data_IF_412558888289
#
_entry.id   IF_412558888289
#
_cell.length_a   1.000
_cell.length_b   1.000
_cell.length_c   1.000
_cell.angle_alpha   90.00
_cell.angle_beta   90.00
_cell.angle_gamma   90.00
#
_symmetry.space_group_name_H-M   'P 1'
#
loop_
_entity.id
_entity.type
_entity.pdbx_description
1 polymer ?
#
# COMPACT_ATOMS: atom_id res chain seq x y z
N UNK A 1 67.38 -18.23 -6.12
CA UNK A 1 65.58 -17.32 -6.17
C UNK A 1 64.72 -18.93 -6.27
N UNK A 2 63.31 -18.72 -5.07
CA UNK A 2 62.73 -19.23 -5.42
C UNK A 2 61.09 -18.64 -5.65
N UNK A 3 60.66 -18.78 -6.91
CA UNK A 3 59.40 -18.18 -6.80
C UNK A 3 58.25 -18.96 -6.08
N UNK A 4 57.80 -17.74 -5.26
CA UNK A 4 56.77 -17.56 -4.29
C UNK A 4 55.17 -18.03 -5.21
N UNK A 5 54.56 -18.86 -5.19
CA UNK A 5 53.21 -18.74 -5.75
C UNK A 5 51.98 -18.23 -5.36
N UNK A 6 51.87 -17.23 -5.35
CA UNK A 6 50.59 -16.36 -4.78
C UNK A 6 48.98 -16.83 -5.25
N UNK A 7 48.63 -17.84 -3.98
CA UNK A 7 47.44 -18.40 -4.60
C UNK A 7 46.04 -17.49 -3.28
N UNK A 8 45.69 -16.61 -4.11
CA UNK A 8 44.82 -15.69 -4.41
C UNK A 8 43.17 -16.97 -4.04
N UNK A 9 42.73 -16.62 -2.86
CA UNK A 9 41.62 -17.63 -2.94
C UNK A 9 40.60 -16.65 -3.03
N UNK A 10 40.13 -16.79 -4.51
CA UNK A 10 39.07 -15.57 -5.02
C UNK A 10 37.52 -15.81 -4.18
N UNK A 11 37.32 -14.91 -3.42
CA UNK A 11 36.44 -14.97 -1.92
C UNK A 11 34.85 -14.97 -3.41
N UNK A 12 34.32 -15.66 -3.90
CA UNK A 12 33.48 -15.49 -4.78
C UNK A 12 31.62 -15.72 -3.97
N UNK A 13 31.75 -14.04 -3.53
CA UNK A 13 30.41 -13.76 -3.21
C UNK A 13 29.45 -14.29 -3.89
N UNK A 14 28.88 -15.45 -3.17
CA UNK A 14 27.29 -15.95 -3.72
C UNK A 14 26.70 -14.64 -3.62
N UNK A 15 26.19 -14.19 -4.55
CA UNK A 15 24.82 -13.19 -4.65
C UNK A 15 23.65 -14.63 -4.62
N UNK A 16 23.10 -15.26 -3.06
CA UNK A 16 22.45 -15.60 -3.23
C UNK A 16 21.17 -15.27 -3.94
N UNK A 17 20.67 -15.58 -4.62
CA UNK A 17 19.44 -14.94 -5.63
C UNK A 17 18.32 -15.75 -4.89
N UNK A 18 17.57 -15.63 -3.41
CA UNK A 18 16.99 -16.51 -2.77
C UNK A 18 15.58 -16.45 -4.18
N UNK A 19 15.13 -17.87 -4.10
CA UNK A 19 13.86 -17.88 -4.75
C UNK A 19 12.68 -16.92 -4.28
N UNK A 20 12.15 -16.48 -5.09
CA UNK A 20 11.07 -15.26 -4.74
C UNK A 20 10.25 -16.50 -4.44
N UNK A 21 9.67 -17.58 -4.53
CA UNK A 21 8.71 -18.19 -3.90
C UNK A 21 9.17 -18.65 -2.45
N UNK A 22 10.44 -18.75 -2.13
CA UNK A 22 10.79 -18.96 -0.49
C UNK A 22 10.97 -17.90 0.32
N UNK A 23 11.65 -16.85 -0.38
CA UNK A 23 10.98 -15.24 0.59
C UNK A 23 9.62 -14.74 0.22
N UNK A 24 8.56 -15.59 -0.53
CA UNK A 24 7.24 -15.00 -0.04
C UNK A 24 7.26 -16.24 1.07
N UNK A 25 7.13 -16.86 1.52
CA UNK A 25 6.86 -18.21 2.56
C UNK A 25 7.37 -17.69 3.72
N UNK A 26 8.78 -16.88 3.85
CA UNK A 26 9.41 -16.55 4.73
C UNK A 26 8.56 -15.06 5.14
N UNK A 27 8.32 -14.42 4.46
CA UNK A 27 7.49 -13.10 4.77
C UNK A 27 6.32 -13.50 5.43
N UNK A 28 5.67 -14.21 4.23
CA UNK A 28 3.98 -14.90 5.11
C UNK A 28 4.36 -15.40 6.41
N UNK A 29 4.97 -16.07 6.72
CA UNK A 29 5.35 -16.59 8.05
C UNK A 29 5.62 -15.79 9.30
N UNK A 30 6.46 -14.56 8.43
CA UNK A 30 6.88 -13.78 10.02
C UNK A 30 5.59 -12.69 10.28
N UNK A 31 4.01 -12.92 8.95
CA UNK A 31 3.24 -12.09 9.52
C UNK A 31 2.27 -13.31 10.70
N UNK A 32 2.14 -14.28 10.17
CA UNK A 32 0.97 -15.39 10.33
C UNK A 32 0.98 -15.21 11.82
N UNK A 33 0.06 -15.57 12.49
CA UNK A 33 -0.40 -15.71 14.08
C UNK A 33 -0.01 -17.09 14.86
N UNK A 34 0.23 -18.19 13.55
CA UNK A 34 0.72 -19.50 13.84
C UNK A 34 1.38 -19.47 12.82
N UNK A 35 2.92 -20.13 13.24
CA UNK A 35 3.61 -20.15 12.30
C UNK A 35 3.97 -21.73 11.89
N UNK A 36 3.43 -22.72 12.77
CA UNK A 36 4.21 -24.08 13.02
C UNK A 36 2.33 -25.01 11.79
N UNK A 37 2.90 -26.03 11.50
CA UNK A 37 2.78 -27.10 10.36
C UNK A 37 1.85 -26.17 9.54
N UNK A 38 2.15 -24.90 8.70
CA UNK A 38 1.63 -24.33 7.62
C UNK A 38 2.32 -25.17 6.06
N UNK A 39 1.31 -25.36 5.68
CA UNK A 39 2.04 -25.74 3.77
C UNK A 39 1.15 -24.78 3.31
N UNK A 40 2.21 -24.77 1.96
CA UNK A 40 1.87 -23.96 0.72
C UNK A 40 1.60 -24.09 -0.14
N UNK A 41 0.70 -24.13 -0.79
CA UNK A 41 -0.30 -24.78 -2.27
C UNK A 41 0.13 -23.34 -3.17
N UNK A 42 -0.02 -23.42 -4.46
CA UNK A 42 -0.37 -23.59 -5.47
C UNK A 42 0.72 -22.08 -5.33
N UNK A 43 2.21 -21.99 -5.34
CA UNK A 43 2.96 -20.65 -5.59
C UNK A 43 2.76 -19.79 -7.15
N UNK A 44 3.11 -19.05 -7.35
CA UNK A 44 2.82 -19.03 -9.02
C UNK A 44 3.34 -17.56 -8.37
N UNK A 45 4.24 -17.10 -9.21
CA UNK A 45 5.18 -16.10 -9.45
C UNK A 45 4.64 -15.07 -10.69
N UNK A 46 4.20 -13.56 -10.38
CA UNK A 46 3.67 -12.63 -11.24
C UNK A 46 4.69 -11.61 -11.41
N UNK A 47 4.24 -10.73 -12.83
CA UNK A 47 5.33 -9.55 -13.43
C UNK A 47 4.86 -8.56 -12.43
N UNK A 48 6.34 -8.01 -12.38
CA UNK A 48 6.06 -6.90 -10.77
C UNK A 48 6.99 -7.69 -9.67
N UNK A 49 7.31 -9.26 -9.71
CA UNK A 49 7.48 -10.23 -8.26
C UNK A 49 6.45 -10.70 -7.24
N UNK A 50 5.36 -9.95 -7.43
CA UNK A 50 4.28 -10.80 -6.87
C UNK A 50 4.28 -12.25 -6.87
N UNK A 51 3.69 -12.97 -5.24
CA UNK A 51 3.99 -14.10 -4.94
C UNK A 51 2.30 -14.60 -4.62
N UNK A 52 1.70 -15.41 -5.34
CA UNK A 52 0.34 -15.55 -5.14
C UNK A 52 0.57 -17.08 -4.64
N UNK A 53 -0.59 -17.19 -3.75
CA UNK A 53 -0.85 -18.89 -3.58
C UNK A 53 -1.53 -18.78 -2.49
N UNK A 54 -1.83 -20.52 -1.63
CA UNK A 54 -2.43 -20.32 -0.29
C UNK A 54 -1.47 -21.28 0.66
N UNK A 55 -2.05 -20.85 2.03
CA UNK A 55 -1.84 -21.46 3.48
C UNK A 55 -2.51 -21.97 3.92
N UNK A 56 -2.44 -22.83 4.47
CA UNK A 56 -3.67 -23.64 5.38
C UNK A 56 -3.58 -23.65 7.02
N UNK A 57 -4.82 -23.70 7.33
CA UNK A 57 -5.31 -22.92 8.78
C UNK A 57 -5.90 -24.64 9.42
N UNK A 58 -5.65 -24.79 10.46
CA UNK A 58 -6.10 -25.84 11.06
C UNK A 58 -6.92 -25.09 11.44
N UNK A 59 -8.27 -25.99 12.10
CA UNK A 59 -9.52 -25.51 12.85
C UNK A 59 -9.62 -26.29 14.00
N UNK A 60 -9.10 -25.52 15.13
CA UNK A 60 -8.77 -26.04 16.67
C UNK A 60 -10.05 -26.96 17.05
N UNK A 61 -11.19 -26.79 16.88
CA UNK A 61 -12.51 -27.50 17.03
C UNK A 61 -12.28 -29.14 16.34
N UNK A 62 -12.55 -28.74 14.72
CA UNK A 62 -12.56 -29.35 13.73
C UNK A 62 -11.88 -30.82 13.51
N UNK A 63 -10.22 -29.97 13.94
CA UNK A 63 -9.60 -30.56 13.00
C UNK A 63 -9.10 -30.87 11.40
N UNK A 64 -10.11 -29.95 11.11
CA UNK A 64 -10.33 -29.64 9.49
C UNK A 64 -8.89 -28.55 8.68
N UNK A 65 -8.81 -29.01 7.71
CA UNK A 65 -7.85 -27.84 6.99
C UNK A 65 -8.22 -27.74 6.43
N UNK A 66 -8.03 -25.94 6.51
CA UNK A 66 -8.83 -24.99 5.51
C UNK A 66 -7.35 -24.04 4.21
N UNK A 67 -7.97 -23.92 3.50
CA UNK A 67 -6.87 -22.92 2.77
C UNK A 67 -7.14 -21.94 2.73
N UNK A 68 -6.33 -20.63 2.48
CA UNK A 68 -6.66 -19.28 2.60
C UNK A 68 -5.63 -18.80 1.21
N UNK A 69 -6.36 -17.93 -0.08
CA UNK A 69 -5.31 -17.17 -0.58
C UNK A 69 -4.05 -16.30 0.24
N UNK A 70 -3.26 -15.68 -0.21
CA UNK A 70 -2.15 -15.15 0.01
C UNK A 70 -1.81 -14.24 -1.26
N UNK A 71 -0.85 -13.16 -0.90
CA UNK A 71 -0.28 -12.10 -1.70
C UNK A 71 0.86 -11.67 -0.84
N UNK A 72 1.93 -11.99 -1.65
CA UNK A 72 3.02 -11.11 -1.09
C UNK A 72 4.16 -10.76 -2.27
N UNK A 73 4.16 -9.34 -2.06
CA UNK A 73 4.96 -8.43 -2.79
C UNK A 73 5.78 -7.29 -2.21
N UNK A 74 6.55 -6.74 -2.40
CA UNK A 74 7.98 -6.23 -2.07
C UNK A 74 8.48 -6.06 -0.23
N UNK A 75 8.77 -7.45 -0.03
CA UNK A 75 8.59 -7.75 1.57
C UNK A 75 7.34 -7.53 1.94
N UNK A 76 6.15 -7.42 1.72
CA UNK A 76 4.84 -7.10 2.01
C UNK A 76 3.72 -8.42 2.04
N UNK A 77 3.54 -8.88 2.74
CA UNK A 77 2.62 -10.31 2.72
C UNK A 77 0.93 -9.33 3.26
N UNK A 78 0.07 -9.94 2.19
CA UNK A 78 -1.36 -9.71 2.57
C UNK A 78 -1.87 -11.48 2.55
N UNK A 79 -2.01 -11.96 4.01
CA UNK A 79 -2.29 -13.36 4.19
C UNK A 79 -4.19 -13.14 4.55
N UNK A 80 -4.95 -12.36 3.82
CA UNK A 80 -6.35 -12.05 3.84
C UNK A 80 -6.14 -11.14 2.30
N UNK A 81 -6.12 -11.43 0.97
CA UNK A 81 -6.16 -10.89 -0.27
C UNK A 81 -7.69 -10.21 -0.41
N UNK A 82 -7.98 -9.06 -0.46
CA UNK A 82 -9.57 -8.76 -1.13
C UNK A 82 -9.51 -9.36 -2.21
N UNK A 83 -10.99 -9.25 -3.11
CA UNK A 83 -11.11 -10.00 -4.60
C UNK A 83 -10.55 -9.28 -5.63
N UNK A 84 -9.90 -7.55 -4.78
CA UNK A 84 -9.52 -6.77 -5.88
C UNK A 84 -7.54 -7.11 -5.69
N UNK A 85 -7.31 -7.26 -4.11
CA UNK A 85 -5.84 -7.57 -4.57
C UNK A 85 -5.71 -8.80 -5.57
N UNK A 86 -6.00 -9.86 -5.38
CA UNK A 86 -6.22 -10.99 -5.96
C UNK A 86 -5.61 -10.77 -7.42
N UNK A 87 -7.30 -10.49 -8.01
CA UNK A 87 -7.16 -9.49 -9.78
C UNK A 87 -6.13 -9.05 -10.07
N UNK A 88 -5.85 -8.05 -9.28
CA UNK A 88 -4.79 -6.92 -9.55
C UNK A 88 -3.16 -7.81 -9.32
N UNK A 89 -2.82 -8.08 -8.25
CA UNK A 89 -1.33 -8.82 -8.16
C UNK A 89 -0.90 -10.15 -8.72
N UNK A 90 -2.31 -10.77 -8.64
CA UNK A 90 -2.18 -12.37 -9.01
C UNK A 90 -2.63 -11.91 -10.84
N UNK A 91 -2.18 -11.33 -11.33
CA UNK A 91 -2.36 -10.55 -12.88
C UNK A 91 -1.02 -11.18 -14.00
N UNK A 92 -1.28 -11.10 -14.81
CA UNK A 92 0.22 -11.13 -15.86
C UNK A 92 0.29 -9.82 -16.49
N UNK A 93 -0.62 -8.96 -16.45
CA UNK A 93 -0.94 -7.73 -16.91
C UNK A 93 -1.73 -6.89 -15.34
N UNK A 94 -0.76 -6.59 -14.54
CA UNK A 94 -1.49 -6.12 -13.29
C UNK A 94 -1.89 -4.38 -13.79
N UNK A 95 -1.65 -3.57 -14.87
CA UNK A 95 -1.82 -2.60 -15.61
C UNK A 95 -3.38 -2.97 -16.15
N UNK A 96 -3.54 -3.61 -16.65
CA UNK A 96 -5.02 -3.86 -17.14
C UNK A 96 -5.76 -4.73 -16.31
N UNK A 97 -5.45 -5.28 -15.32
CA UNK A 97 -6.53 -5.80 -14.18
C UNK A 97 -6.91 -4.48 -13.75
N UNK A 98 -6.20 -3.49 -12.98
CA UNK A 98 -6.54 -2.33 -12.80
C UNK A 98 -7.60 -1.72 -13.21
N UNK A 99 -6.95 -1.42 -14.83
CA UNK A 99 -8.29 -0.53 -15.12
C UNK A 99 -9.46 -1.41 -15.52
N UNK A 100 -9.52 -2.54 -15.57
CA UNK A 100 -10.79 -3.14 -15.76
C UNK A 100 -11.37 -3.49 -14.01
N UNK A 101 -10.84 -3.34 -13.32
CA UNK A 101 -11.00 -3.63 -11.52
C UNK A 101 -11.80 -2.72 -11.32
N UNK A 102 -11.01 -1.44 -11.23
CA UNK A 102 -11.07 0.03 -10.55
C UNK A 102 -11.26 0.99 -11.37
N UNK A 103 -11.10 0.68 -13.05
CA UNK A 103 -11.39 1.58 -13.49
C UNK A 103 -9.95 2.66 -13.52
N UNK A 104 -9.13 2.07 -12.94
CA UNK A 104 -7.97 2.75 -13.05
C UNK A 104 -6.77 3.01 -14.07
N UNK A 105 -6.22 4.12 -15.08
CA UNK A 105 -5.28 3.88 -15.89
C UNK A 105 -5.76 4.70 -16.92
N UNK A 106 -5.23 4.05 -18.05
CA UNK A 106 -3.86 3.52 -18.20
C UNK A 106 -2.75 4.00 -17.56
N UNK A 107 -1.99 3.35 -16.95
CA UNK A 107 -0.72 3.83 -16.20
C UNK A 107 0.65 4.23 -17.12
N UNK A 108 0.58 3.52 -18.19
CA UNK A 108 1.47 4.32 -19.30
C UNK A 108 1.31 5.73 -19.85
N UNK A 109 2.06 6.39 -19.83
CA UNK A 109 2.93 7.46 -20.00
C UNK A 109 3.32 8.58 -19.24
N UNK A 110 4.38 9.32 -19.41
CA UNK A 110 5.21 10.41 -18.85
C UNK A 110 4.54 11.29 -18.22
N UNK A 111 3.10 11.73 -18.59
CA UNK A 111 2.59 13.10 -18.29
C UNK A 111 1.07 12.52 -16.91
N UNK A 112 1.54 11.47 -15.83
CA UNK A 112 0.95 10.82 -15.48
C UNK A 112 -0.16 11.70 -13.92
N UNK A 113 -1.41 12.06 -14.43
CA UNK A 113 -2.05 12.79 -13.36
C UNK A 113 -2.04 11.96 -12.18
N UNK A 114 -1.61 10.41 -12.24
CA UNK A 114 -1.58 9.46 -11.58
C UNK A 114 -0.33 9.45 -10.53
N UNK A 115 1.02 9.92 -11.21
CA UNK A 115 1.93 9.91 -10.16
C UNK A 115 1.79 11.50 -9.60
N UNK A 116 1.06 12.41 -9.96
CA UNK A 116 0.92 13.68 -9.16
C UNK A 116 0.06 13.58 -8.08
N UNK A 117 -0.93 12.36 -8.91
CA UNK A 117 -2.16 11.89 -7.52
C UNK A 117 -1.65 10.88 -6.34
N UNK A 118 -0.27 9.96 -6.78
CA UNK A 118 0.43 9.38 -5.81
C UNK A 118 0.88 10.28 -4.88
N UNK A 119 2.26 10.97 -5.53
CA UNK A 119 2.69 12.03 -4.84
C UNK A 119 1.85 12.62 -3.18
N UNK A 120 0.76 13.52 -4.39
CA UNK A 120 0.30 14.39 -2.92
C UNK A 120 -0.80 13.48 -1.92
N UNK A 121 -1.33 12.64 -2.35
CA UNK A 121 -1.51 11.79 -1.14
C UNK A 121 -0.67 11.12 -0.16
N UNK A 122 0.47 10.76 -0.75
CA UNK A 122 1.72 10.23 0.20
C UNK A 122 2.06 11.77 1.23
N UNK A 123 2.00 13.13 0.46
CA UNK A 123 2.42 14.45 1.45
C UNK A 123 1.44 14.21 2.56
N UNK A 124 -0.01 14.10 1.63
CA UNK A 124 -0.63 14.35 2.36
C UNK A 124 -0.96 13.15 4.00
N UNK A 125 -0.74 12.14 3.15
CA UNK A 125 -0.68 11.14 4.67
C UNK A 125 0.39 11.23 5.53
N UNK A 126 2.09 11.84 4.96
CA UNK A 126 2.64 12.02 5.71
C UNK A 126 2.44 13.33 6.66
N UNK A 127 1.69 14.12 6.21
CA UNK A 127 1.48 15.01 7.63
C UNK A 127 0.05 14.67 8.76
N UNK A 128 -0.75 14.01 7.97
CA UNK A 128 -1.52 13.31 8.90
C UNK A 128 -0.74 12.47 10.02
N UNK A 129 0.33 11.65 9.10
CA UNK A 129 0.73 11.17 10.80
C UNK A 129 1.73 11.93 12.00
N UNK A 130 2.29 13.14 11.23
CA UNK A 130 2.81 13.78 11.75
C UNK A 130 2.18 14.54 12.65
N UNK A 131 1.03 15.30 12.04
CA UNK A 131 -0.56 15.33 12.88
C UNK A 131 -0.62 14.71 14.35
N UNK A 132 -0.55 13.06 13.86
CA UNK A 132 -1.30 12.18 14.83
C UNK A 132 -0.35 11.78 15.92
N UNK A 133 1.38 12.24 15.66
CA UNK A 133 2.33 12.00 16.47
C UNK A 133 2.06 12.82 17.95
N UNK A 134 1.59 14.13 17.20
CA UNK A 134 1.85 15.50 17.78
C UNK A 134 0.24 15.34 18.97
N UNK A 135 -0.70 15.25 18.35
CA UNK A 135 -2.38 15.45 19.02
C UNK A 135 -2.71 14.23 19.81
N UNK A 136 -1.94 13.37 18.85
CA UNK A 136 -1.90 11.84 19.62
C UNK A 136 -4.06 11.07 18.69
N UNK A 137 -4.27 11.97 17.88
CA UNK A 137 -5.36 11.89 16.99
C UNK A 137 -5.27 12.22 15.36
N UNK A 138 -6.23 12.04 15.16
CA UNK A 138 -6.18 12.31 13.67
C UNK A 138 -7.40 13.67 13.44
N UNK A 139 -7.42 14.43 12.55
CA UNK A 139 -8.14 15.21 12.11
C UNK A 139 -9.73 14.23 11.79
N UNK A 140 -10.73 15.00 12.62
CA UNK A 140 -12.62 14.63 11.60
C UNK A 140 -12.20 14.43 10.40
N UNK A 141 -13.60 13.79 10.31
CA UNK A 141 -13.81 13.81 8.68
C UNK A 141 -14.33 15.65 8.38
N UNK A 142 -15.32 16.20 9.24
CA UNK A 142 -15.33 18.00 9.98
C UNK A 142 -14.44 18.51 9.59
N UNK A 143 -13.38 18.58 9.88
CA UNK A 143 -12.12 19.40 10.19
C UNK A 143 -11.40 18.77 9.03
N UNK A 144 -11.39 17.82 8.47
CA UNK A 144 -10.70 17.74 7.02
C UNK A 144 -9.05 17.58 7.01
N UNK A 145 -8.54 18.06 5.76
CA UNK A 145 -7.00 18.01 5.70
C UNK A 145 -7.01 19.44 5.87
N UNK A 146 -7.78 20.71 6.06
CA UNK A 146 -7.42 22.33 6.52
C UNK A 146 -6.93 21.98 7.96
N UNK A 147 -6.79 20.75 9.08
CA UNK A 147 -7.06 21.20 10.06
C UNK A 147 -5.14 20.54 9.82
N UNK A 148 -4.70 20.03 8.55
CA UNK A 148 -3.25 20.11 8.80
C UNK A 148 -2.66 21.70 8.80
N UNK A 149 -3.15 22.96 7.85
CA UNK A 149 -2.54 24.31 8.05
C UNK A 149 -2.79 25.22 9.36
N UNK A 150 -3.77 24.72 10.16
CA UNK A 150 -3.70 25.66 10.77
C UNK A 150 -4.67 24.88 12.28
N UNK A 151 -4.41 25.43 13.38
CA UNK A 151 -5.78 24.54 14.27
C UNK A 151 -6.71 24.28 14.10
N UNK A 152 -7.91 23.62 14.49
CA UNK A 152 -9.09 23.58 14.29
C UNK A 152 -10.03 23.64 15.33
N UNK A 153 -10.60 24.87 14.79
CA UNK A 153 -11.68 25.42 16.48
C UNK A 153 -12.82 24.41 16.68
N UNK A 154 -13.10 23.32 15.49
CA UNK A 154 -13.73 22.65 15.99
C UNK A 154 -13.33 21.63 17.41
N UNK A 155 -14.18 20.76 17.95
CA UNK A 155 -13.40 20.02 18.72
C UNK A 155 -13.42 18.37 17.88
N UNK A 156 -12.38 17.55 18.63
CA UNK A 156 -11.71 17.81 19.41
C UNK A 156 -10.28 18.79 18.79
N UNK A 157 -10.38 20.01 19.73
CA UNK A 157 -8.97 21.00 19.41
C UNK A 157 -7.95 19.99 20.01
N UNK A 158 -6.66 20.27 18.60
CA UNK A 158 -5.19 19.89 19.03
C UNK A 158 -5.15 20.45 20.43
N UNK A 159 -4.05 19.39 21.22
CA UNK A 159 -2.96 19.90 22.52
C UNK A 159 -1.74 20.69 21.98
N UNK A 160 -0.47 19.88 21.06
CA UNK A 160 -0.04 20.26 20.47
C UNK A 160 0.24 20.47 19.17
N UNK A 161 -0.56 21.41 18.47
CA UNK A 161 -0.09 21.83 17.29
C UNK A 161 0.95 22.61 16.60
N UNK A 162 1.75 21.89 15.87
CA UNK A 162 2.95 22.48 15.68
C UNK A 162 3.05 24.06 15.13
N UNK A 163 3.90 24.80 15.73
CA UNK A 163 3.74 26.23 14.88
C UNK A 163 4.35 26.07 13.46
N UNK A 164 3.40 26.43 12.60
CA UNK A 164 3.70 26.80 11.11
C UNK A 164 2.88 25.71 10.85
N UNK A 165 2.20 24.36 11.17
CA UNK A 165 0.87 23.75 10.49
C UNK A 165 1.77 22.29 10.24
N UNK A 166 1.37 21.52 9.07
CA UNK A 166 1.94 20.40 8.85
C UNK A 166 2.10 19.85 7.65
N UNK A 167 1.84 20.97 6.69
CA UNK A 167 1.93 21.43 5.43
C UNK A 167 1.81 22.96 5.28
N UNK A 168 2.79 23.27 4.48
CA UNK A 168 2.51 24.53 3.94
C UNK A 168 1.17 25.25 2.98
N UNK A 169 1.00 24.05 2.08
CA UNK A 169 -0.48 24.27 1.41
C UNK A 169 -1.12 22.91 1.42
N UNK A 170 -2.28 22.98 1.31
CA UNK A 170 -2.87 21.87 0.66
C UNK A 170 -2.93 21.01 -0.78
N UNK A 171 -2.44 20.01 -1.20
CA UNK A 171 -2.27 19.33 -2.87
C UNK A 171 -3.45 19.64 -3.15
N UNK A 172 -3.69 20.19 -3.94
CA UNK A 172 -4.95 20.14 -5.48
C UNK A 172 -5.12 18.72 -6.51
N UNK A 173 -5.90 18.31 -6.06
CA UNK A 173 -6.09 16.91 -7.68
C UNK A 173 -5.63 18.07 -8.90
N UNK A 174 -5.31 16.86 -9.66
CA UNK A 174 -4.88 17.18 -11.39
C UNK A 174 -5.68 18.00 -12.54
N UNK A 175 -6.72 17.98 -11.63
CA UNK A 175 -8.07 18.84 -12.49
C UNK A 175 -8.34 19.92 -11.04
N UNK A 176 -7.85 20.58 -10.56
CA UNK A 176 -7.85 21.55 -9.56
C UNK A 176 -9.08 21.61 -8.72
N UNK A 177 -9.11 20.30 -8.36
CA UNK A 177 -10.44 19.99 -7.05
C UNK A 177 -9.28 19.67 -6.01
N UNK A 178 -9.97 20.13 -4.43
CA UNK A 178 -9.52 19.90 -3.31
C UNK A 178 -9.84 17.83 -2.72
N UNK A 179 -8.64 17.69 -2.35
CA UNK A 179 -8.44 16.21 -1.78
C UNK A 179 -9.43 16.26 -0.88
N UNK A 180 -10.67 15.04 -0.97
CA UNK A 180 -10.98 14.80 -0.25
C UNK A 180 -10.71 13.75 0.72
N UNK A 181 -11.31 14.33 2.62
CA UNK A 181 -10.61 13.69 3.09
C UNK A 181 -11.69 13.06 4.30
N UNK A 182 -11.92 11.66 4.72
CA UNK A 182 -13.11 10.55 5.10
C UNK A 182 -12.06 9.73 6.34
N UNK A 183 -12.13 9.73 7.52
CA UNK A 183 -11.82 9.05 8.76
C UNK A 183 -12.94 8.48 9.17
N UNK A 184 -12.97 6.92 8.85
CA UNK A 184 -13.80 5.64 9.09
C UNK A 184 -13.50 5.55 10.59
N UNK A 185 -14.40 5.73 11.60
CA UNK A 185 -14.46 5.12 12.86
C UNK A 185 -14.52 5.99 13.77
N UNK A 186 -15.31 5.24 14.93
CA UNK A 186 -15.96 5.53 15.97
C UNK A 186 -14.78 5.92 17.42
N UNK A 187 -14.91 7.00 17.73
CA UNK A 187 -13.86 7.17 19.14
C UNK A 187 -12.33 7.95 18.86
N UNK A 188 -11.63 8.30 17.73
CA UNK A 188 -10.21 8.96 18.11
C UNK A 188 -9.11 8.12 18.06
N UNK A 189 -9.38 6.66 17.64
CA UNK A 189 -8.76 5.99 17.94
C UNK A 189 -8.19 5.37 16.00
N UNK A 190 -8.97 5.62 15.16
CA UNK A 190 -9.38 5.32 14.21
C UNK A 190 -8.22 5.17 13.14
N UNK A 191 -6.94 4.29 13.00
CA UNK A 191 -6.06 4.39 11.77
C UNK A 191 -6.60 4.58 10.47
N UNK A 192 -7.95 4.23 10.18
CA UNK A 192 -8.21 4.33 9.05
C UNK A 192 -8.98 5.64 8.56
N UNK A 193 -8.10 6.22 7.67
CA UNK A 193 -8.64 7.54 6.96
C UNK A 193 -8.53 7.21 5.26
N UNK A 194 -9.43 7.80 4.24
CA UNK A 194 -9.44 7.43 3.19
C UNK A 194 -8.94 9.38 2.66
N UNK A 195 -8.37 9.45 1.45
CA UNK A 195 -7.74 10.45 0.68
C UNK A 195 -7.74 10.28 -0.49
N UNK A 196 -8.91 10.88 -1.19
CA UNK A 196 -9.44 10.21 -2.92
C UNK A 196 -9.22 11.66 -3.45
N UNK A 197 -9.13 11.32 -4.81
CA UNK A 197 -10.30 12.78 -5.89
C UNK A 197 -11.13 11.79 -6.54
N UNK A 198 -12.11 11.98 -6.88
CA UNK A 198 -13.68 11.63 -8.00
C UNK A 198 -13.07 11.61 -9.35
N UNK A 199 -11.73 12.05 -9.98
CA UNK A 199 -11.23 12.09 -11.43
C UNK A 199 -11.37 13.74 -12.23
N UNK A 200 -11.72 13.44 -12.99
CA UNK A 200 -12.00 14.65 -13.76
C UNK A 200 -13.11 14.74 -13.52
N UNK A 201 -14.21 14.21 -13.74
CA UNK A 201 -16.11 14.12 -13.93
C UNK A 201 -16.28 14.74 -12.57
N UNK A 202 -15.16 14.43 -11.36
CA UNK A 202 -15.66 14.54 -10.23
C UNK A 202 -16.90 14.14 -9.40
N UNK A 203 -17.31 12.66 -9.88
CA UNK A 203 -18.41 11.92 -9.68
C UNK A 203 -17.85 10.68 -8.71
N UNK A 204 -18.92 9.87 -8.32
CA UNK A 204 -18.34 8.34 -8.16
C UNK A 204 -18.33 7.41 -9.05
N UNK A 205 -17.29 6.98 -9.16
CA UNK A 205 -16.87 5.80 -10.46
C UNK A 205 -16.15 6.25 -11.10
N UNK A 206 -16.60 6.07 -12.42
CA UNK A 206 -15.55 6.85 -14.08
C UNK A 206 -14.67 5.47 -14.13
N UNK A 207 -13.93 6.15 -14.99
CA UNK A 207 -12.97 5.45 -15.72
C UNK A 207 -11.78 5.83 -16.43
N UNK A 208 -10.41 5.92 -17.09
CA UNK A 208 -9.48 6.41 -16.79
C UNK A 208 -9.04 7.73 -16.09
N UNK A 209 -9.52 8.98 -16.98
CA UNK A 209 -9.22 9.94 -16.30
C UNK A 209 -10.38 10.75 -15.12
N UNK A 210 -11.86 9.71 -15.09
CA UNK A 210 -12.62 9.80 -14.51
C UNK A 210 -12.52 8.82 -13.20
N UNK A 211 -11.36 7.82 -13.35
CA UNK A 211 -11.67 7.14 -12.17
C UNK A 211 -11.46 7.57 -10.66
N UNK A 212 -12.13 7.19 -9.92
CA UNK A 212 -12.04 7.53 -8.56
C UNK A 212 -10.37 6.86 -7.93
N UNK A 213 -9.97 7.77 -7.67
CA UNK A 213 -8.35 6.99 -6.94
C UNK A 213 -8.26 7.95 -5.25
N UNK A 214 -7.97 6.56 -4.41
CA UNK A 214 -7.50 6.72 -2.95
C UNK A 214 -6.17 6.46 -2.65
N UNK A 215 -5.82 6.70 -1.20
CA UNK A 215 -4.94 5.88 -0.49
C UNK A 215 -4.77 4.75 -0.68
N UNK A 216 -5.71 3.78 -0.82
CA UNK A 216 -6.04 2.80 -0.92
C UNK A 216 -5.79 2.03 -1.82
N UNK A 217 -5.76 2.69 -3.39
CA UNK A 217 -5.44 2.24 -4.84
C UNK A 217 -4.09 2.47 -4.75
N UNK A 218 -2.93 3.31 -3.50
CA UNK A 218 -1.38 3.16 -3.95
C UNK A 218 -0.56 1.54 -3.82
N UNK A 219 -0.87 1.27 -3.16
CA UNK A 219 -0.46 -0.46 -3.30
C UNK A 219 -0.30 -0.47 -4.72
N UNK A 220 -1.49 -0.57 -5.27
CA UNK A 220 -1.48 -1.15 -6.47
C UNK A 220 -0.43 0.19 -8.11
N UNK A 221 -1.05 1.07 -7.44
CA UNK A 221 0.02 2.08 -8.42
C UNK A 221 1.88 1.85 -8.38
N UNK A 222 2.02 1.59 -7.01
CA UNK A 222 3.54 1.38 -6.10
C UNK A 222 3.96 -0.25 -6.51
N UNK A 223 3.29 -0.79 -6.80
CA UNK A 223 3.08 -2.42 -7.63
C UNK A 223 3.68 -2.02 -9.13
N UNK A 224 2.58 -1.45 -10.08
CA UNK A 224 2.67 -1.55 -11.44
C UNK A 224 4.10 -0.60 -11.79
N UNK A 225 4.00 0.98 -10.83
CA UNK A 225 4.88 1.50 -11.66
C UNK A 225 5.82 2.36 -10.24
N UNK A 226 6.60 1.21 -9.63
CA UNK A 226 7.50 1.54 -8.64
C UNK A 226 8.01 2.44 -8.66
#
# INVERSE_FOLDING_TARGET
MPQWIVLLAGLVLLSACADRKEEARETLLSVLPQKRDVEFRELVEYPGGAVCGEYNTVDPMRGSTNYHPFVVWDSRAEERPSAEDLAIFCSKDAAAALLTTLGIGPVEAPENQLQQIRSDIRLAESALQAYQVDNHFLPTTSQGLGALLSPSEMPPKPVRFRDGGYLPQLPVDPWGRPYQYERSGLGGVAHDYLIFTLGADGLVGGSGQDADVSSKHLKYLDYIAP
#
